data_IF_152137335931
#
_entry.id   IF_152137335931
#
_cell.length_a   1.000
_cell.length_b   1.000
_cell.length_c   1.000
_cell.angle_alpha   90.00
_cell.angle_beta   90.00
_cell.angle_gamma   90.00
#
_symmetry.space_group_name_H-M   'P 1'
#
loop_
_entity.id
_entity.type
_entity.pdbx_description
1 polymer ?
#
# COMPACT_ATOMS: atom_id res chain seq x y z
N UNK A 1 -6.15 -17.71 -16.89
CA UNK A 1 -4.94 -17.17 -15.84
C UNK A 1 -3.85 -17.72 -15.25
N UNK A 2 -4.23 -18.72 -14.76
CA UNK A 2 -3.51 -19.69 -13.70
C UNK A 2 -1.97 -19.91 -14.36
N UNK A 3 -2.87 -20.93 -15.56
CA UNK A 3 -1.75 -21.60 -16.16
C UNK A 3 -0.90 -20.65 -16.87
N UNK A 4 -0.85 -19.46 -17.44
CA UNK A 4 0.38 -18.60 -18.04
C UNK A 4 0.82 -18.07 -16.74
N UNK A 5 0.35 -17.68 -15.31
CA UNK A 5 1.35 -17.47 -14.66
C UNK A 5 2.36 -18.97 -14.03
N UNK A 6 2.24 -19.91 -14.25
CA UNK A 6 2.39 -21.39 -14.08
C UNK A 6 3.68 -21.65 -14.81
N UNK A 7 3.45 -21.16 -16.57
CA UNK A 7 4.65 -21.33 -17.59
C UNK A 7 5.56 -20.22 -17.41
N UNK A 8 4.68 -18.89 -17.02
CA UNK A 8 5.59 -17.79 -16.89
C UNK A 8 6.89 -18.21 -15.82
N UNK A 9 6.29 -18.35 -14.86
CA UNK A 9 7.25 -19.32 -13.59
C UNK A 9 8.15 -20.44 -14.32
N UNK A 10 7.71 -21.17 -14.33
CA UNK A 10 8.80 -22.36 -14.83
C UNK A 10 9.91 -21.19 -15.97
N UNK A 11 9.39 -20.76 -17.12
CA UNK A 11 10.27 -20.22 -17.58
C UNK A 11 11.12 -19.02 -17.06
N UNK A 12 10.99 -18.57 -15.66
CA UNK A 12 11.50 -17.73 -15.21
C UNK A 12 12.77 -19.00 -14.56
N UNK A 13 12.35 -19.66 -13.77
CA UNK A 13 13.23 -20.87 -13.29
C UNK A 13 14.35 -21.43 -14.54
N UNK A 14 13.74 -21.44 -15.60
CA UNK A 14 15.16 -22.26 -16.12
C UNK A 14 15.80 -21.18 -16.75
N UNK A 15 15.55 -19.79 -17.13
CA UNK A 15 16.34 -18.84 -17.58
C UNK A 15 17.15 -18.11 -16.40
N UNK A 16 16.61 -18.21 -15.13
CA UNK A 16 17.73 -18.05 -13.70
C UNK A 16 18.76 -19.21 -13.91
N UNK A 17 18.32 -20.19 -14.07
CA UNK A 17 19.43 -21.63 -14.62
C UNK A 17 20.42 -21.45 -15.08
N UNK A 18 20.09 -21.05 -16.51
CA UNK A 18 21.04 -20.42 -17.66
C UNK A 18 21.45 -19.48 -17.25
N UNK A 19 21.32 -18.20 -16.47
CA UNK A 19 21.96 -16.78 -16.90
C UNK A 19 23.11 -16.76 -15.50
N UNK A 20 24.27 -15.90 -15.68
CA UNK A 20 24.93 -16.12 -14.54
C UNK A 20 24.73 -15.77 -13.36
N UNK A 21 24.84 -15.84 -12.10
CA UNK A 21 24.51 -15.53 -11.00
C UNK A 21 24.53 -13.76 -11.04
N UNK A 22 25.82 -12.88 -10.99
CA UNK A 22 25.76 -11.30 -11.21
C UNK A 22 24.63 -10.79 -12.15
N UNK A 23 24.39 -11.49 -13.25
CA UNK A 23 23.03 -10.63 -14.03
C UNK A 23 21.81 -10.55 -13.42
N UNK A 24 22.00 -11.89 -12.66
CA UNK A 24 20.43 -12.38 -12.19
C UNK A 24 19.94 -11.05 -11.11
N UNK A 25 21.07 -10.86 -10.36
CA UNK A 25 21.13 -10.01 -8.94
C UNK A 25 21.02 -8.41 -9.67
N UNK A 26 21.46 -8.12 -10.47
CA UNK A 26 21.45 -6.87 -10.95
C UNK A 26 20.29 -6.59 -11.69
N UNK A 27 19.35 -7.71 -12.67
CA UNK A 27 18.10 -7.34 -12.40
C UNK A 27 17.21 -7.56 -11.43
N UNK A 28 17.50 -8.41 -10.65
CA UNK A 28 16.71 -8.10 -9.21
C UNK A 28 16.82 -6.69 -8.81
N UNK A 29 18.01 -6.15 -8.53
CA UNK A 29 18.10 -5.21 -8.06
C UNK A 29 17.35 -3.80 -9.06
N UNK A 30 17.25 -3.71 -10.28
CA UNK A 30 16.49 -2.88 -11.08
C UNK A 30 14.74 -3.17 -11.00
N UNK A 31 13.84 -4.37 -11.05
CA UNK A 31 13.18 -4.44 -10.73
C UNK A 31 12.35 -3.84 -9.37
N UNK A 32 13.68 -4.49 -8.46
CA UNK A 32 13.49 -4.04 -6.95
C UNK A 32 13.34 -2.83 -6.75
N UNK A 33 14.29 -1.38 -7.94
CA UNK A 33 13.88 -0.13 -7.83
C UNK A 33 12.90 0.58 -8.16
N UNK A 34 12.46 -0.25 -9.38
CA UNK A 34 10.95 0.21 -9.76
C UNK A 34 10.34 0.04 -9.40
N UNK A 35 9.87 -1.08 -8.56
CA UNK A 35 8.98 -1.17 -7.35
C UNK A 35 9.15 -0.19 -5.92
N UNK A 36 10.54 -0.05 -5.85
CA UNK A 36 10.33 0.83 -4.97
C UNK A 36 10.14 2.25 -4.94
N UNK A 37 10.20 2.16 -6.20
CA UNK A 37 9.96 4.07 -6.73
C UNK A 37 8.38 4.28 -6.83
N UNK A 38 7.87 2.92 -7.57
CA UNK A 38 6.66 3.65 -7.54
C UNK A 38 5.50 3.76 -6.13
N UNK A 39 5.67 2.58 -4.99
CA UNK A 39 5.73 2.28 -3.74
C UNK A 39 5.98 3.65 -2.94
N UNK A 40 7.17 4.40 -3.34
CA UNK A 40 7.74 5.72 -2.45
C UNK A 40 6.82 6.65 -2.94
N UNK A 41 7.09 6.43 -4.31
CA UNK A 41 6.01 7.70 -4.73
C UNK A 41 4.35 7.92 -4.57
N UNK A 42 3.58 6.56 -4.31
CA UNK A 42 2.88 6.54 -3.63
C UNK A 42 2.32 6.96 -2.26
N UNK A 43 3.41 6.73 -1.72
CA UNK A 43 3.55 6.81 0.37
C UNK A 43 3.43 8.75 0.07
N UNK A 44 4.52 9.40 -0.54
CA UNK A 44 5.08 10.07 -0.24
C UNK A 44 3.37 11.22 -1.18
N UNK A 45 2.77 10.79 -1.89
CA UNK A 45 1.41 11.34 -2.77
C UNK A 45 0.43 11.35 -1.30
N UNK A 46 0.52 10.28 -0.40
CA UNK A 46 -0.32 9.67 0.93
C UNK A 46 0.16 10.49 1.90
N UNK A 47 1.18 11.20 1.47
CA UNK A 47 2.00 11.79 3.23
C UNK A 47 1.15 12.98 4.15
N UNK A 48 0.36 13.59 3.09
CA UNK A 48 -0.94 14.48 3.98
C UNK A 48 -1.85 14.50 4.75
N UNK A 49 -2.46 13.37 4.08
CA UNK A 49 -3.47 12.20 4.35
C UNK A 49 -3.31 11.99 5.88
N UNK A 50 -2.31 11.11 5.38
CA UNK A 50 -1.45 10.35 7.11
C UNK A 50 -1.15 11.29 8.05
N UNK A 51 -0.52 12.25 7.49
CA UNK A 51 -0.22 13.12 8.51
C UNK A 51 -1.69 13.69 9.71
N UNK A 52 -2.52 14.23 8.37
CA UNK A 52 -3.80 14.66 8.93
C UNK A 52 -4.23 13.34 10.07
N UNK A 53 -4.32 12.01 9.71
CA UNK A 53 -5.16 11.46 10.56
C UNK A 53 -4.41 10.70 11.40
N UNK A 54 -3.27 10.73 11.45
CA UNK A 54 -2.04 10.25 12.35
C UNK A 54 -1.92 11.10 13.75
N UNK A 55 -2.23 12.26 13.44
CA UNK A 55 -2.12 14.20 14.42
C UNK A 55 -3.86 13.50 15.15
N UNK A 56 -4.82 13.50 14.46
CA UNK A 56 -5.86 13.20 15.08
C UNK A 56 -5.85 12.01 15.99
N UNK A 57 -5.49 10.76 15.65
CA UNK A 57 -5.58 9.62 16.51
C UNK A 57 -4.48 9.98 17.38
N UNK A 58 -3.01 10.46 17.45
CA UNK A 58 -2.29 10.72 18.50
C UNK A 58 -3.07 11.57 19.57
N UNK A 59 -3.97 12.61 18.96
CA UNK A 59 -4.53 13.51 19.96
C UNK A 59 -5.70 12.70 20.82
N UNK A 60 -6.35 12.03 20.00
CA UNK A 60 -7.43 11.05 20.69
C UNK A 60 -6.92 10.41 22.13
N UNK A 61 -5.58 9.30 21.24
CA UNK A 61 -4.97 8.83 22.45
C UNK A 61 -4.22 9.30 23.73
N UNK A 62 -3.72 10.89 23.11
CA UNK A 62 -3.28 11.70 23.88
C UNK A 62 -4.43 12.37 25.13
N UNK A 63 -5.25 12.22 25.28
CA UNK A 63 -6.83 12.36 25.81
C UNK A 63 -7.47 11.22 26.15
N UNK A 64 -6.76 10.33 26.49
CA UNK A 64 -7.01 9.00 27.46
C UNK A 64 -8.29 8.16 26.37
N UNK A 65 -9.11 8.93 25.08
CA UNK A 65 -10.19 8.19 24.87
C UNK A 65 -9.92 7.10 24.09
N UNK A 66 -10.60 6.06 23.43
CA UNK A 66 -10.39 5.16 22.62
C UNK A 66 -10.10 5.77 20.95
N UNK A 67 -9.44 5.69 20.23
CA UNK A 67 -9.40 6.32 19.04
C UNK A 67 -10.42 5.91 18.04
N UNK A 68 -10.84 6.81 17.57
CA UNK A 68 -12.59 6.14 16.54
C UNK A 68 -11.88 7.36 15.73
N UNK A 69 -11.56 6.65 14.42
CA UNK A 69 -11.81 7.52 12.89
C UNK A 69 -13.37 8.03 12.81
N UNK A 70 -13.77 8.75 11.88
CA UNK A 70 -14.66 10.23 11.97
C UNK A 70 -14.75 10.71 10.77
N UNK A 71 -15.42 9.94 9.31
CA UNK A 71 -15.29 10.54 8.56
C UNK A 71 -15.88 12.10 8.21
N UNK A 72 -17.00 12.32 8.83
CA UNK A 72 -17.43 13.35 8.90
C UNK A 72 -16.70 14.34 9.57
N UNK A 73 -15.57 14.69 9.94
CA UNK A 73 -14.44 15.21 10.32
C UNK A 73 -13.42 15.40 9.22
N UNK A 74 -13.45 14.78 8.50
CA UNK A 74 -12.08 15.22 6.98
C UNK A 74 -13.04 15.14 5.92
N UNK A 75 -13.79 16.08 5.20
CA UNK A 75 -14.45 16.30 4.19
C UNK A 75 -13.73 16.38 3.34
N UNK A 76 -12.56 16.51 2.90
CA UNK A 76 -11.52 16.29 1.99
C UNK A 76 -11.39 14.94 1.56
N UNK A 77 -11.13 13.64 3.09
CA UNK A 77 -11.46 12.10 2.60
C UNK A 77 -12.27 11.50 2.51
N UNK A 78 -13.59 12.05 2.75
CA UNK A 78 -14.80 11.50 2.29
C UNK A 78 -14.94 10.69 1.30
N UNK A 79 -14.54 12.03 -0.25
CA UNK A 79 -14.85 11.16 -1.47
C UNK A 79 -14.00 10.35 -1.55
N UNK A 80 -12.99 10.14 -0.90
CA UNK A 80 -12.07 9.00 -1.47
C UNK A 80 -12.46 7.52 -0.26
N UNK A 81 -13.29 7.47 0.50
CA UNK A 81 -13.48 6.16 1.16
C UNK A 81 -14.72 5.69 -0.02
N UNK A 82 -13.99 4.10 0.17
CA UNK A 82 -15.29 3.12 -0.87
C UNK A 82 -17.03 3.22 0.20
N UNK A 83 -17.65 3.01 -0.76
CA UNK A 83 -19.03 3.02 -0.14
C UNK A 83 -18.89 2.30 0.80
N UNK A 84 -19.85 2.53 1.64
CA UNK A 84 -20.06 1.57 3.25
C UNK A 84 -18.84 1.18 3.90
N UNK A 85 -17.45 1.56 3.60
CA UNK A 85 -16.73 1.10 4.84
C UNK A 85 -16.45 1.76 5.82
N UNK A 86 -16.86 2.88 6.09
CA UNK A 86 -17.05 3.46 7.63
C UNK A 86 -18.10 4.04 7.63
N UNK A 87 -19.44 3.40 7.57
CA UNK A 87 -20.73 3.23 7.90
C UNK A 87 -21.00 3.56 9.35
N UNK A 88 -21.42 4.56 9.78
CA UNK A 88 -21.88 4.54 11.10
C UNK A 88 -23.46 4.23 11.36
N UNK A 89 -23.93 3.70 10.30
CA UNK A 89 -25.54 3.63 10.57
C UNK A 89 -25.71 1.96 10.64
N UNK A 90 -24.11 0.72 10.56
CA UNK A 90 -24.54 -0.24 10.75
C UNK A 90 -24.04 -0.38 12.24
N UNK A 91 -23.72 0.91 13.31
CA UNK A 91 -23.62 0.51 14.65
C UNK A 91 -24.75 0.62 15.68
N UNK A 92 -25.73 0.82 14.93
CA UNK A 92 -26.82 0.31 16.60
C UNK A 92 -27.50 -1.02 16.28
#
# INVERSE_FOLDING_TARGET
MIWLLRLATIGMVVAGALLSFPLVWQLADVIMACMAITNLTAILLLSPVVHTLARDYLRQRKLGVRPQFDPQRFPDIEPQLAPDTWDASLRD
#
